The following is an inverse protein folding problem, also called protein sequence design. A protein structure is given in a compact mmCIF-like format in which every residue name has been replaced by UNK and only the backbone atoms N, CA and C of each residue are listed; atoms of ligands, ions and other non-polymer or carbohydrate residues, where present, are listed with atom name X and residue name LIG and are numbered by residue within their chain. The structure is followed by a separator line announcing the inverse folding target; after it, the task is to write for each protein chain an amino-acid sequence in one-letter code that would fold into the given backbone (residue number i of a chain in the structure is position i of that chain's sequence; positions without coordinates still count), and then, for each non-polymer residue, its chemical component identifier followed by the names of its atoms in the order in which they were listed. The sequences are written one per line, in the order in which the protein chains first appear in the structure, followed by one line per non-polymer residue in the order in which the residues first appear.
data_IF_355447293233
#
_entry.id   IF_355447293233
#
_cell.length_a   1.000
_cell.length_b   1.000
_cell.length_c   1.000
_cell.angle_alpha   90.00
_cell.angle_beta   90.00
_cell.angle_gamma   90.00
#
_symmetry.space_group_name_H-M   'P 1'
#
loop_
_entity.id
_entity.type
_entity.pdbx_description
1 polymer ?
#
# COMPACT_ATOMS: atom_id res chain seq x y z
N UNK A 1 5.99 6.07 5.43
CA UNK A 1 5.76 6.81 6.55
C UNK A 1 6.52 5.69 7.87
N UNK A 2 5.98 4.51 7.94
CA UNK A 2 6.24 3.48 9.29
C UNK A 2 7.79 3.48 9.26
N UNK A 3 8.71 2.85 8.13
CA UNK A 3 10.02 2.65 8.07
C UNK A 3 10.79 4.52 8.43
N UNK A 4 10.43 4.95 7.88
CA UNK A 4 10.39 6.26 8.68
C UNK A 4 10.37 7.25 10.12
N UNK A 5 10.01 5.79 10.91
CA UNK A 5 9.48 6.36 12.39
C UNK A 5 9.86 7.48 13.28
N UNK A 6 11.44 7.09 13.11
CA UNK A 6 12.44 7.77 14.20
C UNK A 6 12.48 9.45 13.38
N UNK A 7 12.38 9.43 12.10
CA UNK A 7 12.29 10.66 11.45
C UNK A 7 10.89 11.54 11.97
N UNK A 8 10.12 10.62 11.51
CA UNK A 8 8.79 11.68 12.17
C UNK A 8 8.40 11.79 13.25
N UNK A 9 9.11 11.36 14.77
CA UNK A 9 8.96 11.63 15.91
C UNK A 9 10.04 12.54 15.99
N UNK A 10 11.15 12.83 15.31
CA UNK A 10 12.42 13.79 15.59
C UNK A 10 11.68 15.31 15.06
N UNK A 11 12.71 16.33 15.62
CA UNK A 11 13.21 17.41 15.38
C UNK A 11 13.45 17.84 14.09
N UNK A 12 13.80 16.55 12.92
CA UNK A 12 14.14 16.75 11.98
C UNK A 12 13.23 17.37 10.98
N UNK A 13 13.58 18.56 10.17
CA UNK A 13 13.10 18.48 8.87
C UNK A 13 13.03 17.45 7.88
N UNK A 14 12.39 16.82 6.91
CA UNK A 14 12.58 15.95 6.16
C UNK A 14 11.74 16.23 5.18
N UNK A 15 12.40 15.57 3.70
CA UNK A 15 11.09 15.83 2.76
C UNK A 15 10.66 14.06 2.49
N UNK A 16 9.33 13.92 2.60
CA UNK A 16 8.70 12.74 2.50
C UNK A 16 9.00 11.97 1.64
N UNK A 17 9.26 12.10 0.17
CA UNK A 17 9.46 11.65 -0.82
C UNK A 17 10.91 11.39 -1.29
N UNK A 18 11.67 12.27 -0.73
CA UNK A 18 13.08 12.95 -1.54
C UNK A 18 14.26 12.50 -0.32
N UNK A 19 13.54 12.18 1.13
CA UNK A 19 14.65 11.66 1.82
C UNK A 19 13.81 10.15 1.90
N UNK A 20 12.59 10.18 2.78
CA UNK A 20 11.96 8.61 2.82
C UNK A 20 12.02 8.12 1.92
N UNK A 21 12.12 7.83 0.54
CA UNK A 21 12.38 6.86 0.03
C UNK A 21 13.69 6.31 -0.94
N UNK A 22 14.32 6.13 -0.05
CA UNK A 22 15.79 5.77 0.16
C UNK A 22 16.01 3.98 -0.44
N UNK A 23 16.69 3.96 -1.22
CA UNK A 23 17.28 2.33 -2.11
C UNK A 23 16.89 1.40 -1.30
N UNK A 24 16.81 0.91 -0.04
CA UNK A 24 16.37 -0.46 0.36
C UNK A 24 14.73 -0.37 0.73
N UNK A 25 14.33 0.90 1.06
CA UNK A 25 12.67 1.47 1.42
C UNK A 25 11.94 0.72 -0.17
N UNK A 26 12.56 1.83 -1.21
CA UNK A 26 12.08 1.69 -2.79
C UNK A 26 12.17 0.29 -3.21
N UNK A 27 12.99 -0.43 -2.81
CA UNK A 27 13.03 -1.83 -3.55
C UNK A 27 12.22 -2.45 -2.34
N UNK A 28 12.22 -2.19 -1.28
CA UNK A 28 10.77 -3.04 -0.44
C UNK A 28 9.69 -2.73 -1.24
N UNK A 29 8.98 -1.27 -1.70
CA UNK A 29 7.76 -1.15 -2.04
C UNK A 29 7.75 -2.10 -3.11
N UNK A 30 8.92 -1.75 -4.21
CA UNK A 30 8.36 -2.28 -5.13
C UNK A 30 8.42 -3.99 -4.97
N UNK A 31 8.67 -4.45 -4.28
CA UNK A 31 8.60 -5.94 -4.12
C UNK A 31 6.98 -6.34 -3.30
N UNK A 32 6.69 -4.98 -2.64
CA UNK A 32 5.21 -4.88 -2.46
C UNK A 32 4.31 -5.04 -3.03
N UNK A 33 4.63 -3.96 -4.53
CA UNK A 33 3.81 -3.48 -4.88
C UNK A 33 3.99 -4.66 -6.63
N UNK A 34 4.91 -5.82 -6.48
CA UNK A 34 4.68 -7.25 -6.72
C UNK A 34 3.66 -7.92 -6.45
N UNK A 35 3.54 -7.85 -5.08
CA UNK A 35 1.90 -8.46 -4.29
C UNK A 35 0.84 -8.17 -4.65
N UNK A 36 0.66 -7.00 -4.88
CA UNK A 36 -0.04 -5.92 -5.42
C UNK A 36 -0.57 -6.24 -6.61
N UNK A 37 0.24 -6.58 -8.02
CA UNK A 37 0.43 -6.81 -9.09
C UNK A 37 0.32 -8.69 -9.37
N UNK A 38 0.60 -9.22 -8.52
CA UNK A 38 0.30 -11.02 -8.17
C UNK A 38 -1.45 -11.20 -7.90
N UNK A 39 -2.18 -9.75 -6.87
CA UNK A 39 -3.58 -10.26 -6.78
C UNK A 39 -4.39 -9.27 -8.14
N UNK A 40 -3.99 -8.48 -8.67
CA UNK A 40 -4.32 -7.88 -9.82
C UNK A 40 -4.67 -9.49 -10.85
N UNK A 41 -3.56 -9.74 -11.04
CA UNK A 41 -3.62 -10.94 -12.25
C UNK A 41 -4.51 -11.82 -11.52
N UNK A 42 -4.76 -12.42 -10.19
CA UNK A 42 -5.45 -13.49 -9.96
C UNK A 42 -7.11 -12.78 -9.84
N UNK A 43 -7.56 -11.68 -9.88
CA UNK A 43 -8.85 -10.98 -10.21
C UNK A 43 -8.78 -10.28 -11.78
N UNK A 44 -8.14 -10.90 -12.93
CA UNK A 44 -8.32 -9.90 -14.17
C UNK A 44 -8.32 -9.02 -14.01
N UNK A 45 -7.50 -8.47 -13.55
CA UNK A 45 -7.33 -6.67 -13.55
C UNK A 45 -6.24 -6.20 -13.99
N UNK A 46 -6.27 -5.60 -15.02
CA UNK A 46 -4.71 -4.80 -15.68
C UNK A 46 -4.43 -4.12 -15.19
N UNK A 47 -3.11 -3.58 -14.36
CA UNK A 47 -2.93 -2.58 -13.49
C UNK A 47 -1.49 -2.49 -14.38
N UNK A 48 -1.07 -1.36 -13.57
CA UNK A 48 0.25 -0.90 -14.02
C UNK A 48 1.40 -0.86 -12.62
N UNK A 49 2.58 -1.77 -12.84
CA UNK A 49 3.48 -1.84 -12.32
C UNK A 49 4.06 -0.13 -11.83
N UNK A 50 4.44 -0.29 -10.62
CA UNK A 50 4.52 0.94 -9.91
C UNK A 50 5.42 2.33 -10.42
N UNK A 51 6.45 1.43 -10.74
CA UNK A 51 7.40 2.71 -11.81
C UNK A 51 6.65 2.94 -13.52
N UNK A 52 6.30 1.77 -13.81
CA UNK A 52 5.62 2.22 -15.26
C UNK A 52 4.37 3.49 -14.75
N UNK A 53 3.31 3.48 -13.76
CA UNK A 53 2.75 4.34 -13.33
C UNK A 53 3.23 5.79 -12.82
N UNK A 54 4.61 5.77 -12.33
CA UNK A 54 5.64 6.83 -12.56
C UNK A 54 5.85 7.67 -13.86
N UNK A 55 5.91 6.97 -14.84
CA UNK A 55 6.60 6.95 -16.26
C UNK A 55 4.82 7.55 -17.01
N UNK A 56 4.09 6.95 -16.35
CA UNK A 56 2.65 7.78 -17.32
C UNK A 56 1.85 9.05 -16.48
N UNK A 57 1.99 9.10 -15.06
CA UNK A 57 1.50 9.88 -14.53
C UNK A 57 2.19 11.03 -13.99
N UNK A 58 3.65 10.98 -14.31
CA UNK A 58 5.08 12.13 -13.98
C UNK A 58 5.94 12.30 -15.24
N UNK A 59 5.73 11.54 -16.10
CA UNK A 59 6.94 11.72 -17.36
C UNK A 59 8.30 11.21 -16.56
N UNK A 60 8.42 10.38 -15.68
CA UNK A 60 9.55 9.90 -15.04
C UNK A 60 9.75 8.65 -14.65
N UNK A 61 11.07 8.60 -15.85
CA UNK A 61 11.09 6.68 -15.99
C UNK A 61 12.47 7.15 -15.52
N UNK A 62 13.04 5.99 -14.45
CA UNK A 62 14.16 5.76 -13.72
C UNK A 62 14.44 4.11 -13.05
N UNK A 63 15.13 3.96 -13.44
CA UNK A 63 15.16 1.91 -13.44
C UNK A 63 15.12 1.91 -11.72
N UNK A 64 14.66 2.75 -10.66
CA UNK A 64 14.30 2.15 -9.25
C UNK A 64 13.95 3.17 -8.98
N UNK A 65 13.01 2.31 -7.94
CA UNK A 65 11.33 3.83 -6.90
C UNK A 65 12.08 4.71 -6.63
N UNK A 66 13.47 4.49 -5.75
CA UNK A 66 14.34 5.69 -5.45
C UNK A 66 14.23 6.92 -6.51
N UNK A 67 15.17 6.04 -7.12
CA UNK A 67 15.66 7.16 -8.51
C UNK A 67 14.24 8.06 -8.63
N UNK A 68 13.31 7.20 -9.18
CA UNK A 68 12.22 7.65 -9.99
C UNK A 68 11.73 8.85 -9.12
N UNK A 69 10.79 8.79 -7.90
CA UNK A 69 10.58 9.21 -6.57
C UNK A 69 11.67 10.78 -6.51
N UNK A 70 12.92 10.36 -6.37
CA UNK A 70 13.73 11.38 -6.62
C UNK A 70 14.16 12.43 -7.68
N UNK A 71 13.44 12.05 -8.70
CA UNK A 71 13.53 12.58 -10.24
C UNK A 71 12.22 13.55 -10.44
N UNK A 72 10.71 13.27 -9.33
CA UNK A 72 9.84 13.63 -9.53
C UNK A 72 9.81 15.30 -9.40
N UNK A 73 10.09 16.33 -10.02
CA UNK A 73 9.78 17.42 -8.96
C UNK A 73 8.55 17.85 -8.57
N UNK A 74 7.58 17.02 -9.04
CA UNK A 74 6.13 17.32 -8.05
C UNK A 74 6.47 17.11 -6.63
N UNK A 75 6.93 16.44 -6.35
CA UNK A 75 7.65 16.19 -4.97
C UNK A 75 8.41 17.24 -4.14
N UNK A 76 8.77 18.12 -5.04
CA UNK A 76 9.18 19.18 -4.36
C UNK A 76 8.99 20.22 -3.37
N UNK A 77 9.62 20.30 -1.97
CA UNK A 77 8.66 20.70 -0.99
C UNK A 77 7.75 19.72 -0.16
N UNK A 78 7.53 18.58 -1.22
CA UNK A 78 6.65 17.63 0.37
C UNK A 78 6.98 17.74 1.37
N UNK A 79 6.85 18.19 2.79
CA UNK A 79 7.77 18.10 4.07
C UNK A 79 6.73 16.61 4.62
N UNK A 80 8.10 16.04 5.61
CA UNK A 80 7.16 14.76 5.69
C UNK A 80 6.33 14.95 7.64
N UNK A 81 5.84 13.93 7.48
CA UNK A 81 5.08 13.84 8.95
C UNK A 81 5.70 14.39 10.23
N UNK A 82 5.14 14.48 11.62
CA UNK A 82 5.45 14.78 12.63
C UNK A 82 4.70 14.09 13.85
N UNK A 83 4.07 13.89 13.12
CA UNK A 83 3.35 12.63 14.23
C UNK A 83 2.98 10.71 13.55
N UNK A 84 2.57 10.39 14.24
CA UNK A 84 2.32 8.93 13.18
C UNK A 84 0.66 8.88 13.11
N UNK A 85 0.02 9.24 13.93
CA UNK A 85 -1.53 9.05 13.57
C UNK A 85 -2.20 9.70 12.35
N UNK A 86 -1.55 9.70 11.37
CA UNK A 86 -1.90 10.29 10.14
C UNK A 86 -2.62 9.63 9.28
N UNK A 87 -3.26 10.04 8.38
CA UNK A 87 -4.05 9.22 7.40
C UNK A 87 -3.04 7.85 6.67
N UNK A 88 -1.75 8.44 6.65
CA UNK A 88 -1.21 7.56 5.82
C UNK A 88 -1.07 6.15 6.39
N UNK A 89 -1.45 6.20 7.74
CA UNK A 89 -1.67 4.73 8.18
C UNK A 89 -2.71 4.61 8.96
N UNK A 90 -3.80 5.33 9.34
CA UNK A 90 -4.85 5.24 9.52
C UNK A 90 -6.24 5.01 8.36
N UNK A 91 -5.86 5.50 7.40
CA UNK A 91 -6.84 5.67 6.27
C UNK A 91 -6.31 4.44 5.30
N UNK A 92 -5.04 4.39 4.85
CA UNK A 92 -4.14 3.32 3.73
C UNK A 92 -3.98 2.14 4.61
N UNK A 93 -4.09 1.87 5.27
CA UNK A 93 -3.69 0.76 6.39
C UNK A 93 -5.21 -0.39 6.03
N UNK A 94 -6.24 0.57 7.19
CA UNK A 94 -7.49 -0.28 7.08
C UNK A 94 -8.60 0.05 5.54
N UNK A 95 -8.14 0.79 5.24
CA UNK A 95 -9.03 0.55 3.91
C UNK A 95 -8.16 0.48 2.32
N UNK A 96 -6.91 0.33 2.57
CA UNK A 96 -5.84 -0.25 1.46
C UNK A 96 -5.05 -1.56 1.55
N UNK A 97 -4.32 -1.53 2.66
CA UNK A 97 -3.43 -2.66 2.78
C UNK A 97 -4.55 -4.09 3.48
N UNK A 98 -5.43 -3.83 4.36
CA UNK A 98 -6.43 -4.47 4.91
C UNK A 98 -6.80 -5.55 3.66
N UNK A 99 -7.42 -4.86 2.92
CA UNK A 99 -8.40 -4.99 1.67
C UNK A 99 -7.93 -6.17 0.99
N UNK A 100 -6.44 -5.94 0.49
CA UNK A 100 -5.49 -6.48 -0.13
C UNK A 100 -4.74 -7.69 0.45
N UNK A 101 -4.58 -7.72 1.43
CA UNK A 101 -4.49 -9.05 2.17
C UNK A 101 -5.39 -10.05 2.42
N UNK A 102 -7.01 -9.50 2.30
CA UNK A 102 -7.98 -10.27 2.34
C UNK A 102 -8.15 -10.92 1.11
N UNK A 103 -7.97 -10.16 0.21
CA UNK A 103 -8.21 -10.76 -1.19
C UNK A 103 -7.40 -11.46 -1.13
N UNK A 104 -6.07 -11.31 -0.89
CA UNK A 104 -4.66 -12.44 -0.62
C UNK A 104 -5.48 -13.90 -0.60
N UNK A 105 -5.70 -13.99 0.72
CA UNK A 105 -5.98 -14.86 1.71
C UNK A 105 -7.38 -15.45 1.03
N UNK A 106 -8.06 -14.90 0.41
CA UNK A 106 -9.16 -15.89 -0.45
C UNK A 106 -9.02 -16.32 -1.62
N UNK A 107 -8.05 -15.66 -2.01
CA UNK A 107 -7.06 -15.84 -3.55
C UNK A 107 -6.12 -16.86 -3.44
N UNK A 108 -5.93 -17.43 -2.27
CA UNK A 108 -4.45 -18.37 -2.07
C UNK A 108 -3.31 -17.40 -2.33
N UNK A 109 -3.36 -16.41 -2.82
CA UNK A 109 -2.25 -15.51 -2.95
C UNK A 109 -1.21 -14.89 -1.77
N UNK A 110 -0.34 -15.05 -1.68
CA UNK A 110 0.63 -14.22 -0.58
C UNK A 110 1.17 -13.11 -0.50
N UNK A 111 0.89 -12.57 0.66
CA UNK A 111 0.89 -10.92 0.21
C UNK A 111 2.00 -10.52 1.88
N UNK A 112 2.98 -11.10 2.13
CA UNK A 112 3.69 -11.25 3.49
C UNK A 112 4.36 -9.61 3.56
N UNK A 113 4.08 -9.22 2.21
CA UNK A 113 5.25 -7.72 2.87
C UNK A 113 3.81 -6.72 3.21
N UNK A 114 2.63 -7.03 2.64
CA UNK A 114 1.82 -6.13 2.82
C UNK A 114 0.74 -6.71 4.24
N UNK A 115 1.27 -7.69 4.56
CA UNK A 115 0.88 -8.21 6.16
C UNK A 115 2.00 -7.57 7.58
N UNK A 116 3.11 -7.65 6.85
CA UNK A 116 4.45 -7.12 8.02
C UNK A 116 4.12 -5.91 8.18
N UNK A 117 3.90 -4.40 6.83
CA UNK A 117 3.68 -3.27 7.02
C UNK A 117 2.41 -3.17 7.27
N UNK A 118 1.43 -3.77 7.77
CA UNK A 118 -0.23 -3.76 8.28
C UNK A 118 0.02 -3.68 9.67
N UNK A 119 0.59 -5.18 10.07
CA UNK A 119 0.98 -5.42 11.18
C UNK A 119 2.06 -4.75 12.14
N UNK A 120 3.03 -3.58 11.31
CA UNK A 120 3.71 -2.81 12.39
C UNK A 120 3.01 -1.41 12.63
N UNK A 121 2.43 -1.38 11.46
CA UNK A 121 1.23 -0.13 11.36
C UNK A 121 0.17 -0.40 12.58
N UNK A 122 -0.53 -1.23 13.16
CA UNK A 122 -1.27 -1.42 13.79
C UNK A 122 0.13 -1.63 15.64
N UNK A 123 1.20 -2.22 15.62
CA UNK A 123 1.67 -2.20 16.93
C UNK A 123 2.71 -0.52 17.05
N UNK A 124 2.50 0.28 16.43
CA UNK A 124 2.87 1.44 15.89
C UNK A 124 2.17 2.87 16.66
N UNK A 125 0.72 2.47 16.46
CA UNK A 125 -0.08 3.49 16.91
C UNK A 125 -1.30 2.66 17.20
N UNK A 126 -1.14 1.55 18.04
CA UNK A 126 -2.15 0.37 18.99
C UNK A 126 -3.68 0.59 18.44
N UNK A 127 -3.39 0.51 17.58
CA UNK A 127 -5.20 0.44 17.00
C UNK A 127 -5.11 -1.41 15.94
N UNK A 128 -6.24 -1.75 16.10
CA UNK A 128 -6.44 -3.41 14.82
C UNK A 128 -7.34 -3.12 13.77
N UNK A 129 -6.19 -2.57 13.05
CA UNK A 129 -7.07 -2.52 11.72
C UNK A 129 -7.49 -3.82 10.97
N UNK A 130 -7.46 -4.63 11.52
CA UNK A 130 -7.63 -6.24 10.77
C UNK A 130 -9.42 -6.00 11.94
N UNK A 131 -9.56 -5.55 12.84
CA UNK A 131 -10.88 -5.50 13.51
C UNK A 131 -11.77 -4.37 13.06
N UNK A 132 -11.47 -3.43 12.09
CA UNK A 132 -12.18 -1.80 12.19
C UNK A 132 -11.91 -1.79 10.86
N UNK A 133 -11.28 -2.39 10.14
CA UNK A 133 -10.78 -2.22 8.70
C UNK A 133 -11.48 -2.67 7.94
N UNK A 134 -11.27 -2.32 6.33
CA UNK A 134 -12.26 -3.53 5.15
C UNK A 134 -11.96 -4.89 4.95
N UNK A 135 -12.03 -5.19 6.34
CA UNK A 135 -12.21 -6.91 6.02
C UNK A 135 -13.00 -7.55 4.91
N UNK A 136 -13.24 -9.36 4.19
CA UNK A 136 -13.88 -9.66 3.96
C UNK A 136 -15.28 -9.47 4.73
N UNK A 137 -15.18 -9.86 5.90
CA UNK A 137 -15.95 -10.00 7.36
C UNK A 137 -16.59 -8.38 7.37
N UNK A 138 -16.28 -7.75 7.53
CA UNK A 138 -16.76 -6.42 7.52
C UNK A 138 -17.47 -5.91 6.75
N UNK A 139 -16.83 -6.55 4.94
CA UNK A 139 -17.71 -5.83 4.06
C UNK A 139 -18.76 -6.76 4.04
N UNK A 140 -19.24 -7.72 4.75
CA UNK A 140 -19.86 -8.61 4.74
C UNK A 140 -19.73 -9.72 3.24
N UNK A 141 -18.96 -10.13 2.74
CA UNK A 141 -18.35 -10.78 1.90
C UNK A 141 -17.23 -11.99 2.21
N UNK A 142 -17.34 -12.37 3.72
CA UNK A 142 -16.97 -13.42 3.76
C UNK A 142 -17.09 -15.24 3.31
N UNK A 143 -18.32 -15.08 3.12
CA UNK A 143 -18.94 -16.33 2.82
C UNK A 143 -18.76 -16.55 0.94
N UNK A 144 -18.11 -15.55 0.48
CA UNK A 144 -18.33 -15.33 -1.19
C UNK A 144 -16.78 -16.20 -1.51
N UNK A 145 -16.68 -17.10 -2.37
CA UNK A 145 -15.54 -17.59 -3.02
C UNK A 145 -14.83 -16.26 -4.24
N UNK A 146 -13.79 -16.32 -4.77
CA UNK A 146 -13.08 -15.70 -6.02
C UNK A 146 -14.24 -15.40 -6.93
N UNK A 147 -14.83 -16.50 -7.28
CA UNK A 147 -15.42 -16.28 -8.53
C UNK A 147 -16.84 -15.53 -8.27
N UNK A 148 -17.29 -15.93 -6.79
CA UNK A 148 -18.79 -15.40 -6.44
C UNK A 148 -18.36 -13.76 -6.61
N UNK A 149 -17.17 -13.44 -5.53
CA UNK A 149 -17.27 -11.76 -5.78
C UNK A 149 -16.80 -10.97 -6.93
N UNK A 150 -15.99 -11.53 -7.94
CA UNK A 150 -15.97 -11.49 -9.37
C UNK A 150 -17.47 -10.96 -10.06
N UNK A 151 -17.86 -12.00 -9.63
CA UNK A 151 -19.83 -12.25 -10.46
C UNK A 151 -20.43 -10.74 -9.82
N UNK A 152 -19.82 -10.94 -8.30
CA UNK A 152 -20.70 -9.54 -7.65
C UNK A 152 -20.40 -8.25 -8.43
N UNK A 153 -18.88 -7.70 -8.24
CA UNK A 153 -18.85 -6.50 -8.52
C UNK A 153 -19.32 -6.09 -9.85
N UNK A 154 -19.27 -7.05 -10.89
CA UNK A 154 -19.33 -7.11 -12.52
C UNK A 154 -21.11 -7.49 -12.14
N UNK A 155 -22.39 -7.52 -11.66
CA UNK A 155 -23.60 -7.95 -11.91
C UNK A 155 -24.34 -7.30 -10.85
N UNK A 156 -24.00 -7.08 -9.38
CA UNK A 156 -24.37 -6.45 -8.38
C UNK A 156 -25.16 -7.45 -7.56
N UNK A 157 -25.28 -8.56 -8.03
CA UNK A 157 -26.20 -9.67 -7.82
C UNK A 157 -25.39 -10.81 -6.70
N UNK A 158 -25.49 -11.18 -5.56
CA UNK A 158 -25.15 -12.16 -4.52
C UNK A 158 -25.80 -13.47 -4.78
#
# INVERSE_FOLDING_TARGET
SLLNTSLIESSHEWSYYYDGITPSIGSFVEKLDSERMALADAFGVDLLPILKWYKVAYGVDKPTLSETVRSNPAYDGIAGQKDLRTRYILEDIPTGLVPMIELGKLSKIPTPRMEVVARLGEYLVDEDFFATGRTLKNLGLEDMSRSDLISYVETGNR
#
